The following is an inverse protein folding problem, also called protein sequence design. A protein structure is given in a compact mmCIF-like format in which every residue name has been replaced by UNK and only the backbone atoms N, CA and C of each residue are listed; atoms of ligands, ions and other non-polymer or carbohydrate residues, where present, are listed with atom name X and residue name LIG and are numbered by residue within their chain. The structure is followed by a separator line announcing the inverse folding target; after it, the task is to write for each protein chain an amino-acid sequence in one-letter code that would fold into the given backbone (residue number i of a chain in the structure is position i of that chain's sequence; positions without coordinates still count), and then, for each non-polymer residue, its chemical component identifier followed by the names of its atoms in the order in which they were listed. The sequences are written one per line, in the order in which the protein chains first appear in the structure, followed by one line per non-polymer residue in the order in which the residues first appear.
data_IF_115036492655
#
_entry.id   IF_115036492655
#
_cell.length_a   1.000
_cell.length_b   1.000
_cell.length_c   1.000
_cell.angle_alpha   90.00
_cell.angle_beta   90.00
_cell.angle_gamma   90.00
#
_symmetry.space_group_name_H-M   'P 1'
#
loop_
_entity.id
_entity.type
_entity.pdbx_description
1 polymer ?
#
# COMPACT_ATOMS: atom_id res chain seq x y z
N UNK A 1 -36.67 -8.34 -11.81
CA UNK A 1 -34.98 -7.21 -11.77
C UNK A 1 -34.09 -8.17 -10.77
N UNK A 2 -33.12 -8.60 -11.42
CA UNK A 2 -32.54 -9.35 -10.34
C UNK A 2 -31.13 -8.28 -10.03
N UNK A 3 -30.95 -8.35 -8.68
CA UNK A 3 -30.02 -7.60 -8.11
C UNK A 3 -28.75 -8.00 -8.47
N UNK A 4 -28.34 -7.36 -8.64
CA UNK A 4 -27.08 -7.55 -9.46
C UNK A 4 -26.41 -8.13 -8.82
N UNK A 5 -25.59 -8.78 -9.13
CA UNK A 5 -24.80 -9.41 -8.25
C UNK A 5 -25.28 -9.26 -6.83
N UNK A 6 -25.29 -9.86 -5.75
CA UNK A 6 -24.85 -9.58 -4.50
C UNK A 6 -23.46 -9.60 -4.12
N UNK A 7 -22.67 -10.23 -5.47
CA UNK A 7 -21.22 -9.86 -4.81
C UNK A 7 -20.46 -9.01 -3.54
N UNK A 8 -20.76 -8.20 -3.57
CA UNK A 8 -20.47 -6.91 -2.18
C UNK A 8 -21.06 -7.80 -1.13
N UNK A 9 -22.37 -8.00 -1.44
CA UNK A 9 -22.90 -8.85 0.27
C UNK A 9 -22.62 -10.28 0.61
N UNK A 10 -21.78 -10.91 -0.42
CA UNK A 10 -21.32 -12.22 -0.19
C UNK A 10 -20.10 -12.13 0.02
N UNK A 11 -19.23 -11.07 -0.19
CA UNK A 11 -17.82 -11.11 -0.20
C UNK A 11 -17.47 -10.08 1.05
N UNK A 12 -17.03 -10.58 2.30
CA UNK A 12 -16.23 -9.55 2.87
C UNK A 12 -15.44 -8.49 2.25
N UNK A 13 -15.59 -7.68 3.20
CA UNK A 13 -14.10 -6.42 2.30
C UNK A 13 -13.69 -5.63 3.24
N UNK A 14 -12.33 -4.95 2.99
CA UNK A 14 -11.56 -4.11 3.96
C UNK A 14 -11.29 -3.28 3.23
N UNK A 15 -11.78 -2.11 4.26
CA UNK A 15 -10.81 -0.96 3.58
C UNK A 15 -9.82 -0.61 4.18
N UNK A 16 -8.55 0.08 3.10
CA UNK A 16 -7.83 0.51 3.55
C UNK A 16 -7.17 1.63 2.62
N UNK A 17 -5.78 2.22 3.90
CA UNK A 17 -5.65 3.00 3.08
C UNK A 17 -3.83 2.84 2.38
N UNK A 18 -3.65 2.45 1.18
CA UNK A 18 -2.15 2.47 0.80
C UNK A 18 -1.62 3.50 0.25
N UNK A 19 0.09 3.59 0.39
CA UNK A 19 0.45 4.81 -0.10
C UNK A 19 1.80 4.03 -0.81
N UNK A 20 1.99 4.78 -1.89
CA UNK A 20 3.46 4.51 -2.73
C UNK A 20 4.07 5.39 -2.65
N UNK A 21 5.28 5.25 -2.36
CA UNK A 21 6.59 5.89 -2.17
C UNK A 21 7.69 5.65 -3.05
N UNK A 22 8.34 6.27 -3.83
CA UNK A 22 9.57 5.93 -4.54
C UNK A 22 10.72 6.48 -3.82
N UNK A 23 11.97 5.53 -4.50
CA UNK A 23 13.42 5.94 -4.02
C UNK A 23 13.42 7.05 -5.66
N UNK A 24 15.27 7.48 -5.46
CA UNK A 24 15.52 8.31 -6.30
C UNK A 24 15.58 7.36 -7.89
N UNK A 25 15.64 6.06 -7.93
CA UNK A 25 16.42 5.37 -8.77
C UNK A 25 14.51 4.50 -8.93
N UNK A 26 13.67 5.30 -8.93
CA UNK A 26 12.01 4.75 -9.48
C UNK A 26 11.67 3.16 -8.68
N UNK A 27 12.19 3.11 -7.55
CA UNK A 27 11.85 1.62 -7.18
C UNK A 27 10.82 2.36 -6.19
N UNK A 28 9.65 0.85 -5.59
CA UNK A 28 8.63 1.42 -4.77
C UNK A 28 9.26 0.52 -3.62
N UNK A 29 8.54 1.71 -2.50
CA UNK A 29 8.63 0.70 -1.38
C UNK A 29 7.70 -0.20 -0.92
N UNK A 30 7.51 -1.80 -0.58
CA UNK A 30 6.96 -2.57 0.00
C UNK A 30 6.96 -3.34 0.66
N UNK A 31 6.42 -4.34 1.27
CA UNK A 31 6.60 -3.92 2.63
C UNK A 31 5.63 -5.49 2.54
N UNK A 32 6.27 -6.82 3.92
CA UNK A 32 5.80 -7.99 3.95
C UNK A 32 5.49 -7.88 5.93
N UNK A 33 3.75 -8.29 6.25
CA UNK A 33 3.70 -8.38 7.02
C UNK A 33 3.98 -9.85 7.73
N UNK A 34 4.56 -9.81 8.99
CA UNK A 34 5.09 -10.90 10.12
C UNK A 34 4.08 -12.29 9.30
N UNK A 35 4.67 -12.96 9.03
CA UNK A 35 3.59 -14.70 9.19
C UNK A 35 2.61 -14.53 7.75
N UNK A 36 3.03 -13.60 6.78
CA UNK A 36 2.51 -13.65 5.60
C UNK A 36 3.60 -13.93 4.31
N UNK A 37 3.32 -14.11 3.32
CA UNK A 37 4.12 -14.64 2.11
C UNK A 37 4.38 -13.43 1.07
N UNK A 38 2.96 -12.82 0.39
CA UNK A 38 2.73 -10.87 -0.48
C UNK A 38 3.30 -10.13 0.25
N UNK A 39 4.38 -9.84 -0.67
CA UNK A 39 4.90 -7.66 -0.44
C UNK A 39 3.43 -7.38 -1.03
N UNK A 40 3.52 -6.21 -0.20
CA UNK A 40 2.02 -5.16 -0.45
C UNK A 40 2.53 -3.68 -0.55
N UNK A 41 2.02 -2.49 -0.55
CA UNK A 41 2.23 -1.46 -0.08
C UNK A 41 2.01 -0.91 1.14
N UNK A 42 2.64 -0.09 1.79
CA UNK A 42 2.41 0.25 3.08
C UNK A 42 0.80 0.77 3.39
N UNK A 43 0.63 0.39 4.01
CA UNK A 43 -0.61 0.86 4.32
C UNK A 43 -1.69 0.10 6.00
N UNK A 44 -2.48 0.37 5.78
CA UNK A 44 -3.40 -0.59 6.86
C UNK A 44 -5.08 0.17 6.87
N UNK A 45 -5.48 -0.54 7.76
CA UNK A 45 -7.09 -0.60 7.98
C UNK A 45 -7.28 0.72 8.47
N UNK A 46 -8.34 1.71 8.14
CA UNK A 46 -8.52 3.32 8.66
C UNK A 46 -9.57 2.73 9.81
N UNK A 47 -9.32 3.30 11.05
CA UNK A 47 -9.74 3.68 12.21
C UNK A 47 -11.14 4.68 11.90
N UNK A 48 -12.21 4.12 13.06
CA UNK A 48 -13.61 4.97 13.09
C UNK A 48 -13.17 6.85 12.52
N UNK A 49 -13.97 7.14 11.66
CA UNK A 49 -14.14 8.55 11.40
C UNK A 49 -12.56 9.03 11.31
N UNK A 50 -11.21 8.24 11.00
CA UNK A 50 -10.50 8.19 10.15
C UNK A 50 -10.58 9.03 8.94
N UNK A 51 -9.57 9.85 8.35
CA UNK A 51 -9.46 10.53 7.45
C UNK A 51 -8.87 9.40 6.50
N UNK A 52 -8.81 9.18 5.04
CA UNK A 52 -8.00 7.47 4.25
C UNK A 52 -6.26 8.06 4.39
N UNK A 53 -6.21 9.85 4.28
CA UNK A 53 -4.91 10.56 3.99
C UNK A 53 -4.34 9.59 5.50
N UNK A 54 -5.09 10.56 6.85
CA UNK A 54 -4.45 10.15 7.83
C UNK A 54 -3.82 8.94 8.39
N UNK A 55 -4.63 8.39 7.66
CA UNK A 55 -4.74 6.75 8.12
C UNK A 55 -3.44 6.12 7.50
N UNK A 56 -2.75 6.42 6.02
CA UNK A 56 -1.88 6.55 5.11
C UNK A 56 -0.62 6.75 6.45
N UNK A 57 -0.80 7.83 6.16
CA UNK A 57 0.55 8.85 7.50
C UNK A 57 0.81 7.75 8.43
N UNK A 58 -0.25 7.28 9.13
CA UNK A 58 -0.38 6.24 10.47
C UNK A 58 0.13 5.32 10.33
N UNK A 59 -0.40 4.63 9.60
CA UNK A 59 -0.02 3.35 9.38
C UNK A 59 1.61 3.31 8.69
N UNK A 60 1.86 4.19 7.69
CA UNK A 60 3.44 4.39 7.32
C UNK A 60 4.68 4.75 8.29
N UNK A 61 3.91 5.22 9.49
CA UNK A 61 4.80 5.88 10.37
C UNK A 61 4.55 4.13 11.08
N UNK A 62 3.93 3.57 11.44
CA UNK A 62 3.81 2.21 12.57
C UNK A 62 4.76 1.38 11.72
N UNK A 63 4.47 1.26 10.43
CA UNK A 63 5.18 0.30 9.76
C UNK A 63 6.78 0.39 9.94
N UNK A 64 7.04 1.59 9.17
CA UNK A 64 8.60 2.20 9.08
C UNK A 64 9.24 3.00 9.42
N UNK A 65 8.44 3.47 10.82
CA UNK A 65 9.27 4.38 11.72
C UNK A 65 9.60 5.71 11.27
N UNK A 66 8.62 5.91 10.12
CA UNK A 66 8.67 7.40 9.19
C UNK A 66 7.66 8.57 9.32
N UNK A 67 7.83 9.79 9.45
CA UNK A 67 6.93 10.34 9.29
C UNK A 67 6.65 11.65 8.44
N UNK A 68 5.31 11.05 7.35
CA UNK A 68 5.20 11.83 6.07
C UNK A 68 4.24 13.15 6.55
N UNK A 69 4.91 14.70 5.52
CA UNK A 69 3.52 15.29 5.49
C UNK A 69 2.38 14.51 4.92
N UNK A 70 1.27 14.92 5.47
CA UNK A 70 -0.29 14.38 5.50
C UNK A 70 -0.48 15.30 3.88
N UNK A 71 -0.20 16.65 3.73
CA UNK A 71 0.04 17.51 2.92
C UNK A 71 1.20 17.39 1.72
N UNK A 72 1.71 16.44 1.71
CA UNK A 72 2.43 16.32 0.50
C UNK A 72 1.80 14.84 -0.07
N UNK A 73 0.69 14.36 -0.07
CA UNK A 73 0.25 13.16 -0.56
C UNK A 73 -0.84 13.45 -1.23
N UNK A 74 -0.45 13.00 -2.91
CA UNK A 74 -1.16 13.18 -3.93
C UNK A 74 -2.43 11.70 -4.24
N UNK A 75 -3.78 12.24 -3.69
CA UNK A 75 -4.75 10.85 -3.49
C UNK A 75 -4.98 10.56 -5.03
N UNK A 76 -4.95 9.42 -5.17
CA UNK A 76 -5.44 8.22 -6.49
C UNK A 76 -6.15 7.82 -6.41
N UNK A 77 -7.67 7.89 -5.69
CA UNK A 77 -8.82 7.52 -5.78
C UNK A 77 -8.69 6.04 -5.07
N UNK A 78 -9.78 5.26 -5.35
CA UNK A 78 -10.61 4.23 -4.50
C UNK A 78 -10.10 3.09 -5.73
N UNK A 79 -9.81 2.21 -5.13
CA UNK A 79 -9.39 0.88 -5.94
C UNK A 79 -9.59 -0.24 -5.56
N UNK A 80 -10.28 -1.35 -6.56
CA UNK A 80 -10.85 -2.80 -5.47
C UNK A 80 -9.88 -3.78 -6.26
N UNK A 81 -9.63 -4.89 -5.26
CA UNK A 81 -8.99 -6.02 -5.41
C UNK A 81 -9.19 -6.84 -4.91
N UNK A 82 -8.52 -8.17 -5.16
CA UNK A 82 -8.54 -9.28 -4.12
C UNK A 82 -7.43 -8.79 -2.81
N UNK A 83 -8.38 -9.32 -1.77
CA UNK A 83 -6.62 -8.77 -0.41
C UNK A 83 -5.61 -10.35 -0.73
N UNK A 84 -4.60 -9.88 -0.21
CA UNK A 84 -3.36 -10.38 -0.60
C UNK A 84 -3.38 -11.17 0.37
N UNK A 85 -3.23 -11.42 1.45
CA UNK A 85 -3.30 -12.17 2.27
C UNK A 85 -4.42 -12.58 3.45
N UNK A 86 -5.78 -12.44 2.54
CA UNK A 86 -7.02 -13.09 3.14
C UNK A 86 -7.94 -13.79 2.35
N UNK A 87 -7.68 -14.52 2.10
CA UNK A 87 -8.20 -15.30 1.20
C UNK A 87 -9.98 -14.76 1.05
N UNK A 88 -10.50 -14.65 0.13
CA UNK A 88 -11.97 -14.77 -0.25
C UNK A 88 -12.93 -13.05 0.35
N UNK A 89 -11.11 -12.61 0.78
CA UNK A 89 -11.65 -10.40 0.79
C UNK A 89 -11.64 -9.86 -0.45
N UNK A 90 -12.47 -9.10 -0.47
CA UNK A 90 -12.54 -7.79 -1.25
C UNK A 90 -11.49 -6.99 -0.83
N UNK A 91 -10.33 -6.02 -1.38
CA UNK A 91 -9.93 -4.85 -0.82
C UNK A 91 -10.26 -3.82 -1.44
N UNK A 92 -10.70 -2.85 -0.73
CA UNK A 92 -11.23 -1.33 -1.21
C UNK A 92 -9.82 -0.63 -1.04
N UNK A 93 -9.28 0.17 -1.65
CA UNK A 93 -7.93 0.68 -1.16
C UNK A 93 -7.83 2.22 -1.40
N UNK A 94 -7.85 2.90 -0.60
CA UNK A 94 -7.56 4.27 -0.85
C UNK A 94 -6.16 4.43 -0.78
N UNK A 95 -5.69 4.61 -2.37
CA UNK A 95 -4.30 4.61 -2.83
C UNK A 95 -4.02 6.39 -2.59
N UNK A 96 -2.90 6.52 -2.50
CA UNK A 96 -1.81 8.00 -2.45
C UNK A 96 -0.49 7.74 -2.47
N UNK A 97 -0.16 8.71 -3.22
CA UNK A 97 1.48 8.63 -3.46
C UNK A 97 1.81 9.70 -3.00
N UNK A 98 3.24 9.78 -2.66
CA UNK A 98 4.02 10.30 -1.55
C UNK A 98 4.83 11.49 -2.61
N UNK A 99 4.88 12.26 -2.97
CA UNK A 99 5.22 13.43 -3.82
C UNK A 99 6.58 13.78 -3.60
N UNK A 100 7.40 13.37 -2.41
CA UNK A 100 8.45 13.19 -2.02
C UNK A 100 9.45 12.30 -2.82
N UNK A 101 10.59 12.09 -2.27
CA UNK A 101 11.65 10.88 -2.42
C UNK A 101 12.28 10.17 -1.16
N UNK A 102 12.16 9.04 -0.55
CA UNK A 102 12.91 8.42 0.27
C UNK A 102 14.07 7.93 0.06
N UNK A 103 14.80 8.02 0.55
CA UNK A 103 16.36 7.70 0.74
C UNK A 103 16.57 6.05 0.40
N UNK A 104 17.34 5.91 -0.18
CA UNK A 104 17.39 4.23 -0.09
C UNK A 104 18.25 3.43 1.80
N UNK A 105 18.53 4.49 2.40
CA UNK A 105 18.87 3.83 3.52
C UNK A 105 18.13 3.76 4.39
N UNK A 106 16.79 3.91 4.34
CA UNK A 106 16.08 4.35 5.85
C UNK A 106 14.96 3.36 5.89
N UNK A 107 14.03 3.35 5.30
CA UNK A 107 12.81 2.61 6.01
C UNK A 107 13.46 1.21 5.75
N UNK A 108 13.79 0.82 4.74
CA UNK A 108 13.87 -0.38 4.43
C UNK A 108 14.96 -1.26 5.53
N UNK A 109 16.00 -0.61 5.77
CA UNK A 109 16.88 -0.85 6.75
C UNK A 109 16.48 -1.13 8.29
N UNK A 110 15.29 -0.22 8.30
CA UNK A 110 14.72 0.07 9.38
C UNK A 110 13.38 -0.61 10.44
N UNK A 111 13.06 -1.92 10.19
CA UNK A 111 12.33 -2.44 10.27
C UNK A 111 12.43 -3.02 11.77
N UNK A 112 11.82 -2.65 13.02
CA UNK A 112 12.22 -3.26 13.92
C UNK A 112 11.91 -4.54 14.02
N UNK A 113 11.89 -5.43 15.49
CA UNK A 113 11.12 -6.42 15.33
C UNK A 113 9.79 -6.34 16.45
N UNK A 114 9.78 -5.13 16.39
CA UNK A 114 8.22 -5.00 17.09
C UNK A 114 7.40 -4.76 16.15
N UNK A 115 7.76 -3.93 15.04
CA UNK A 115 6.65 -3.94 14.17
C UNK A 115 6.21 -5.20 13.48
N UNK A 116 4.63 -5.03 13.02
CA UNK A 116 3.81 -6.36 12.41
C UNK A 116 4.81 -6.21 11.33
N UNK A 117 5.89 -5.94 10.57
CA UNK A 117 6.70 -5.89 9.24
C UNK A 117 7.63 -6.79 9.68
N UNK A 118 7.97 -7.76 9.01
CA UNK A 118 8.80 -8.68 8.60
C UNK A 118 10.31 -8.42 7.86
N UNK A 119 9.81 -7.65 6.78
CA UNK A 119 10.51 -7.45 5.42
C UNK A 119 10.36 -6.03 4.73
N UNK A 120 11.12 -5.37 4.86
CA UNK A 120 10.81 -4.15 3.15
C UNK A 120 11.41 -4.01 2.62
N UNK A 121 11.25 -4.17 1.29
CA UNK A 121 11.64 -4.57 -0.17
C UNK A 121 11.45 -3.23 -0.95
N UNK A 122 12.39 -2.48 -1.86
CA UNK A 122 12.40 -2.02 -2.80
C UNK A 122 12.01 -2.95 -4.12
N UNK A 123 10.93 -2.14 -5.21
CA UNK A 123 10.61 -2.93 -5.57
C UNK A 123 10.60 -2.68 -6.97
N UNK A 124 11.41 -2.85 -8.24
CA UNK A 124 12.07 -2.41 -9.20
C UNK A 124 10.80 -2.76 -10.36
N UNK A 125 9.36 -1.37 -10.30
CA UNK A 125 8.04 -1.76 -11.10
C UNK A 125 7.85 -2.42 -12.74
N UNK A 126 9.46 -2.38 -13.48
CA UNK A 126 9.59 -2.91 -14.70
C UNK A 126 9.67 -4.41 -14.60
N UNK A 127 10.42 -5.18 -12.94
CA UNK A 127 10.33 -6.37 -12.88
C UNK A 127 9.83 -6.86 -11.72
N UNK A 128 8.47 -6.99 -11.43
CA UNK A 128 7.94 -7.45 -10.42
C UNK A 128 7.59 -8.87 -10.53
N UNK A 129 7.86 -9.51 -9.54
CA UNK A 129 7.63 -11.11 -9.21
C UNK A 129 6.58 -11.07 -8.74
N UNK A 130 6.38 -12.92 -8.88
CA UNK A 130 5.40 -13.00 -8.38
C UNK A 130 4.61 -13.34 -6.58
N UNK A 131 5.45 -12.65 -6.05
CA UNK A 131 4.94 -12.52 -4.29
C UNK A 131 4.36 -11.23 -4.42
N UNK A 132 4.11 -10.24 -5.45
CA UNK A 132 3.18 -8.77 -5.11
C UNK A 132 1.88 -9.10 -5.09
N UNK A 133 1.28 -8.17 -4.27
CA UNK A 133 -0.24 -8.13 -3.67
C UNK A 133 -0.51 -7.43 -5.11
N UNK A 134 -2.01 -8.12 -5.37
CA UNK A 134 -2.91 -7.68 -6.38
C UNK A 134 -2.96 -6.29 -6.57
N UNK A 135 -3.33 -5.28 -5.45
CA UNK A 135 -3.22 -4.04 -5.27
C UNK A 135 -1.91 -3.79 -6.27
N UNK A 136 -0.55 -4.21 -5.72
CA UNK A 136 0.14 -3.91 -6.53
C UNK A 136 0.53 -4.03 -8.24
N UNK A 137 0.12 -4.89 -8.08
CA UNK A 137 0.36 -5.56 -9.70
C UNK A 137 -0.87 -4.83 -10.83
N UNK A 138 -2.42 -4.59 -9.80
CA UNK A 138 -3.10 -3.38 -10.60
C UNK A 138 -2.39 -2.13 -10.57
N UNK A 139 -1.72 -1.64 -9.81
CA UNK A 139 -1.11 -0.12 -9.81
C UNK A 139 0.24 -0.15 -10.97
N UNK A 140 0.83 -1.30 -11.34
CA UNK A 140 2.15 -1.03 -11.76
C UNK A 140 2.10 0.03 -12.95
N UNK A 141 1.12 0.45 -14.09
CA UNK A 141 1.78 1.54 -14.50
C UNK A 141 2.19 2.73 -13.85
N UNK A 142 1.08 2.96 -12.64
CA UNK A 142 1.31 3.80 -11.82
C UNK A 142 2.47 3.86 -11.25
N UNK A 143 3.09 3.07 -10.64
CA UNK A 143 4.21 2.84 -10.36
C UNK A 143 5.47 2.68 -11.50
N UNK A 144 5.23 2.70 -12.74
CA UNK A 144 6.28 3.04 -13.48
C UNK A 144 6.45 4.43 -13.56
N UNK A 145 5.46 5.21 -13.65
CA UNK A 145 5.90 6.42 -13.69
C UNK A 145 7.41 7.00 -12.78
N UNK A 146 7.39 6.02 -11.56
CA UNK A 146 8.21 7.03 -10.94
C UNK A 146 8.46 8.30 -9.88
N UNK A 147 7.26 8.48 -10.36
CA UNK A 147 7.13 9.23 -9.36
C UNK A 147 5.44 9.70 -8.91
N UNK A 148 4.52 10.78 -8.00
CA UNK A 148 3.51 11.30 -7.66
C UNK A 148 3.04 11.43 -9.10
N UNK A 149 1.77 11.45 -9.60
CA UNK A 149 1.18 12.25 -10.80
C UNK A 149 1.23 14.24 -10.16
N UNK A 150 1.27 14.84 -11.01
CA UNK A 150 0.90 16.37 -11.15
C UNK A 150 -0.28 16.86 -11.13
#
# INVERSE_FOLDING_TARGET
MSRPRTIPDAAPSLTVAALIVWDAAGRVLTVRKRGTVMFMLPGGKLEDGEAADAAAVREFAEELGVMLPREDLVALGEHHTDAANEPGHVLRAHVFAYSGLLGEASPAAEVGPAAEIEEARWLDPERPDDLQAPLTLALLPVLRAGRAPR
#
